data_IF_573859024623
#
_entry.id   IF_573859024623
#
_cell.length_a   1.000
_cell.length_b   1.000
_cell.length_c   1.000
_cell.angle_alpha   90.00
_cell.angle_beta   90.00
_cell.angle_gamma   90.00
#
_symmetry.space_group_name_H-M   'P 1'
#
loop_
_entity.id
_entity.type
_entity.pdbx_description
1 polymer ?
#
# COMPACT_ATOMS: atom_id res chain seq x y z
N UNK A 1 12.05 -17.80 -11.67
CA UNK A 1 12.36 -16.85 -10.87
C UNK A 1 11.32 -16.31 -10.35
N UNK A 2 10.67 -16.00 -9.07
CA UNK A 2 9.54 -15.15 -8.96
C UNK A 2 9.06 -14.07 -8.88
N UNK A 3 8.62 -13.67 -9.86
CA UNK A 3 8.28 -11.94 -9.86
C UNK A 3 7.82 -11.01 -8.80
N UNK A 4 8.42 -9.97 -8.80
CA UNK A 4 8.13 -9.19 -7.67
C UNK A 4 7.38 -8.14 -8.07
N UNK A 5 6.62 -7.46 -7.28
CA UNK A 5 5.87 -6.26 -7.59
C UNK A 5 6.78 -5.20 -8.11
N UNK A 6 5.98 -4.33 -9.15
CA UNK A 6 7.09 -3.28 -10.08
C UNK A 6 7.66 -2.40 -9.08
N UNK A 7 6.70 -1.21 -8.20
CA UNK A 7 6.78 -0.41 -7.55
C UNK A 7 7.07 -0.68 -5.66
N UNK A 8 5.79 -1.62 -5.69
CA UNK A 8 5.89 -1.76 -3.98
C UNK A 8 7.01 -2.46 -3.66
N UNK A 9 7.79 -3.30 -4.50
CA UNK A 9 9.15 -3.80 -3.89
C UNK A 9 10.28 -2.51 -4.04
N UNK A 10 9.94 -1.85 -4.63
CA UNK A 10 10.86 -0.50 -4.41
C UNK A 10 11.24 0.20 -3.25
N UNK A 11 10.39 0.14 -2.32
CA UNK A 11 9.64 0.90 -1.60
C UNK A 11 10.60 0.64 -0.28
N UNK A 12 11.31 1.67 0.20
CA UNK A 12 12.48 1.21 1.53
C UNK A 12 11.29 1.49 2.83
N UNK A 13 11.66 0.93 3.92
CA UNK A 13 11.45 0.55 5.19
C UNK A 13 10.72 1.71 5.44
N UNK A 14 11.48 3.03 5.60
CA UNK A 14 11.00 4.33 5.85
C UNK A 14 9.52 4.59 5.02
N UNK A 15 9.48 4.26 3.42
CA UNK A 15 8.96 4.72 2.69
C UNK A 15 7.44 3.52 3.00
N UNK A 16 7.81 2.69 3.58
CA UNK A 16 6.52 1.60 3.90
C UNK A 16 5.83 2.29 4.62
N UNK A 17 6.68 2.35 6.10
CA UNK A 17 5.95 2.44 7.05
C UNK A 17 5.42 4.18 6.68
N UNK A 18 5.59 5.26 5.96
CA UNK A 18 4.84 6.51 5.63
C UNK A 18 3.43 6.17 5.07
N UNK A 19 3.76 5.47 3.94
CA UNK A 19 2.49 4.78 3.32
C UNK A 19 1.26 4.35 4.00
N UNK A 20 1.75 3.56 4.61
CA UNK A 20 1.15 3.15 6.31
C UNK A 20 0.51 3.52 7.28
N UNK A 21 1.43 4.82 7.51
CA UNK A 21 0.91 6.10 8.35
C UNK A 21 0.10 6.99 7.59
N UNK A 22 0.49 7.10 6.07
CA UNK A 22 -1.05 7.99 5.33
C UNK A 22 -2.28 7.19 5.48
N UNK A 23 -2.04 5.97 5.54
CA UNK A 23 -3.41 5.05 4.78
C UNK A 23 -4.57 4.46 5.95
N UNK A 24 -3.82 4.02 7.24
CA UNK A 24 -3.78 3.31 8.34
C UNK A 24 -4.38 4.06 9.44
N UNK A 25 -2.94 4.40 9.84
CA UNK A 25 -2.84 4.58 11.50
C UNK A 25 -1.90 5.35 11.98
N UNK A 26 -1.64 6.72 12.25
CA UNK A 26 -0.01 7.36 12.74
C UNK A 26 0.39 6.45 13.69
N UNK A 27 0.07 5.61 14.80
CA UNK A 27 0.74 4.42 15.87
C UNK A 27 1.31 3.32 15.11
N UNK A 28 2.00 3.26 14.13
CA UNK A 28 3.05 2.38 13.62
C UNK A 28 4.37 2.57 14.29
N UNK A 29 5.25 1.74 15.25
CA UNK A 29 6.15 1.73 15.91
C UNK A 29 7.42 1.02 14.23
N UNK A 30 6.74 -0.38 14.03
CA UNK A 30 7.94 -0.75 13.29
C UNK A 30 7.46 -1.76 12.15
N UNK A 31 7.72 -1.78 11.04
CA UNK A 31 8.11 -3.09 9.84
C UNK A 31 8.49 -4.26 10.72
N UNK A 32 7.18 -5.56 10.94
CA UNK A 32 7.42 -6.79 11.55
C UNK A 32 7.83 -7.55 9.84
N UNK A 33 7.38 -7.73 8.53
CA UNK A 33 7.39 -8.49 7.64
C UNK A 33 6.71 -7.76 6.72
N UNK A 34 7.78 -8.29 5.83
CA UNK A 34 6.75 -7.80 4.22
C UNK A 34 7.21 -9.23 3.27
N UNK A 35 5.92 -9.52 2.95
CA UNK A 35 5.56 -10.67 1.79
C UNK A 35 5.22 -10.88 0.65
N UNK A 36 6.25 -10.76 -0.50
CA UNK A 36 6.08 -10.45 -2.20
C UNK A 36 5.01 -11.80 -2.38
N UNK A 37 3.94 -11.37 -3.25
CA UNK A 37 3.08 -12.82 -3.66
C UNK A 37 2.08 -12.20 -5.07
N UNK A 38 1.40 -13.17 -5.56
CA UNK A 38 1.10 -13.38 -6.87
C UNK A 38 1.83 -13.23 -7.98
N UNK A 39 3.53 -13.61 -8.09
CA UNK A 39 3.85 -13.49 -9.39
C UNK A 39 4.37 -12.01 -9.58
N UNK A 40 4.36 -10.78 -8.03
CA UNK A 40 4.41 -9.06 -8.47
C UNK A 40 3.02 -8.78 -8.76
N UNK A 41 1.92 -8.85 -7.99
CA UNK A 41 0.69 -8.27 -8.23
C UNK A 41 0.34 -7.62 -6.48
N UNK A 42 1.47 -7.80 -5.45
CA UNK A 42 0.92 -7.49 -4.37
C UNK A 42 2.08 -7.47 -3.25
N UNK A 43 1.77 -7.48 -1.72
CA UNK A 43 2.56 -8.00 -0.64
C UNK A 43 1.67 -7.93 0.48
N UNK A 44 1.61 -9.06 1.23
CA UNK A 44 1.28 -8.67 2.78
C UNK A 44 2.19 -8.33 3.43
N UNK A 45 2.12 -7.44 4.45
CA UNK A 45 2.74 -6.47 5.13
C UNK A 45 2.38 -6.26 6.54
N UNK A 46 2.93 -6.69 7.34
CA UNK A 46 2.87 -7.05 9.06
C UNK A 46 3.46 -5.64 9.92
N UNK A 47 2.80 -5.27 10.52
CA UNK A 47 3.55 -4.15 11.50
C UNK A 47 2.77 -4.02 12.83
N UNK A 48 3.72 -3.69 13.48
CA UNK A 48 4.02 -3.74 14.91
C UNK A 48 3.05 -2.11 15.22
N UNK A 49 1.86 -2.09 15.69
CA UNK A 49 1.23 -0.93 15.93
C UNK A 49 0.81 -0.66 17.39
N UNK A 50 0.91 0.07 17.90
CA UNK A 50 0.27 0.68 19.16
C UNK A 50 -1.05 1.12 19.26
N UNK A 51 -1.72 1.43 20.19
CA UNK A 51 -2.90 1.80 20.82
C UNK A 51 -4.03 1.16 20.55
N UNK A 52 -4.28 -0.50 19.84
CA UNK A 52 -5.18 -1.17 20.27
C UNK A 52 -6.07 -1.19 21.33
N UNK A 53 -7.41 -0.75 21.03
CA UNK A 53 -8.13 -1.27 22.70
C UNK A 53 -8.27 -2.35 23.13
N UNK A 54 -7.95 -2.77 24.04
CA UNK A 54 -7.93 -3.53 25.43
C UNK A 54 -9.48 -3.84 25.76
N UNK A 55 -10.54 -3.63 25.39
CA UNK A 55 -11.62 -3.40 26.02
C UNK A 55 -11.87 -3.70 27.49
N UNK A 56 -10.80 -3.01 28.02
CA UNK A 56 -11.02 -2.69 29.59
C UNK A 56 -10.29 -0.95 29.77
N UNK A 57 -10.28 -0.08 28.72
CA UNK A 57 -9.75 1.08 28.68
C UNK A 57 -8.43 1.31 28.89
N UNK A 58 -7.28 0.20 28.64
CA UNK A 58 -6.26 0.62 28.20
C UNK A 58 -6.13 0.64 26.80
N UNK A 59 -4.39 -0.12 26.42
CA UNK A 59 -4.17 0.22 24.89
C UNK A 59 -3.09 -1.16 24.96
N UNK A 60 -2.67 -1.91 23.58
CA UNK A 60 -2.25 -3.08 23.39
C UNK A 60 -1.41 -2.73 22.26
N UNK A 61 -0.22 -3.13 22.21
CA UNK A 61 0.22 -3.63 20.97
C UNK A 61 0.19 -4.59 20.51
N UNK A 62 0.23 -4.80 19.16
CA UNK A 62 -0.27 -6.09 17.75
C UNK A 62 0.20 -5.98 16.89
N UNK A 63 0.27 -7.01 16.16
CA UNK A 63 0.89 -7.38 14.88
C UNK A 63 -0.11 -7.30 14.16
N UNK A 64 -0.37 -6.16 13.12
CA UNK A 64 -1.15 -5.94 12.35
C UNK A 64 -1.16 -6.44 11.03
N UNK A 65 -1.59 -7.10 10.26
CA UNK A 65 -1.55 -7.88 8.78
C UNK A 65 -2.42 -6.67 7.69
N UNK A 66 -1.54 -6.56 6.88
CA UNK A 66 -2.30 -5.33 5.56
C UNK A 66 -1.77 -5.68 4.05
N UNK A 67 -2.89 -5.75 3.14
CA UNK A 67 -2.52 -6.35 2.02
C UNK A 67 -1.89 -5.36 1.25
N UNK A 68 -1.14 -4.75 0.54
CA UNK A 68 -1.10 -3.88 -0.49
C UNK A 68 -0.90 -4.34 -1.63
N UNK A 69 -1.71 -3.49 -2.77
CA UNK A 69 -1.41 -4.27 -4.19
C UNK A 69 -0.99 -2.76 -5.30
N UNK A 70 -0.56 -3.00 -6.18
CA UNK A 70 0.21 -2.36 -7.37
C UNK A 70 -0.39 -1.01 -7.44
N UNK A 71 -2.46 -1.30 -7.73
CA UNK A 71 -3.00 -0.19 -8.22
C UNK A 71 -4.33 -0.12 -7.76
N UNK A 72 -4.50 -1.14 -6.37
CA UNK A 72 -5.95 -0.63 -6.26
C UNK A 72 -5.80 -0.80 -4.37
N UNK A 73 -6.33 0.15 -3.47
CA UNK A 73 -6.44 0.51 -2.47
C UNK A 73 -6.07 -0.79 -1.28
N UNK A 74 -4.88 -0.46 -0.68
CA UNK A 74 -4.45 -1.59 0.71
C UNK A 74 -5.74 -1.48 1.47
N UNK A 75 -5.41 -3.35 1.86
CA UNK A 75 -7.02 -3.60 2.13
C UNK A 75 -6.21 -4.19 4.10
N UNK A 76 -7.30 -3.35 4.84
CA UNK A 76 -7.14 -4.50 6.36
C UNK A 76 -7.42 -6.10 5.80
N UNK A 77 -6.99 -6.40 6.17
CA UNK A 77 -7.23 -8.40 6.53
C UNK A 77 -8.32 -8.63 7.35
N UNK A 78 -7.85 -8.36 8.37
CA UNK A 78 -7.94 -9.06 9.72
C UNK A 78 -8.83 -7.91 10.88
N UNK A 79 -8.63 -6.54 10.05
CA UNK A 79 -9.24 -5.75 11.24
C UNK A 79 -10.19 -4.39 10.92
N UNK A 80 -11.42 -4.19 11.74
CA UNK A 80 -12.09 -3.13 10.91
C UNK A 80 -11.21 -1.55 11.40
N UNK A 81 -10.71 -1.14 10.35
CA UNK A 81 -9.71 0.19 10.84
C UNK A 81 -10.55 1.79 10.64
N UNK A 82 -12.33 1.64 10.61
CA UNK A 82 -12.90 2.75 10.53
C UNK A 82 -13.03 3.28 9.08
N UNK A 83 -11.99 3.47 7.87
CA UNK A 83 -11.44 4.28 7.50
C UNK A 83 -12.20 4.16 6.14
N UNK A 84 -12.89 5.14 5.34
CA UNK A 84 -13.54 4.81 3.90
C UNK A 84 -12.75 4.53 3.30
N UNK A 85 -12.71 2.98 2.51
CA UNK A 85 -11.86 2.61 1.41
C UNK A 85 -11.63 3.59 0.48
N UNK A 86 -12.47 4.48 0.23
CA UNK A 86 -12.18 5.77 -0.98
C UNK A 86 -11.17 6.78 -0.34
N UNK A 87 -11.34 7.26 0.54
CA UNK A 87 -10.45 8.08 1.39
C UNK A 87 -9.14 7.24 0.98
N UNK A 88 -8.47 6.18 1.73
CA UNK A 88 -7.35 4.99 2.04
C UNK A 88 -7.20 5.65 0.35
N UNK A 89 -7.73 4.88 -0.24
CA UNK A 89 -7.28 4.78 -2.06
C UNK A 89 -6.68 6.12 -2.32
N UNK A 90 -7.44 7.26 -1.87
CA UNK A 90 -6.95 8.67 -2.87
C UNK A 90 -5.41 8.73 -1.59
N UNK A 91 -4.93 8.53 -0.42
CA UNK A 91 -4.15 8.32 0.56
C UNK A 91 -2.92 7.66 -0.28
N UNK A 92 -3.17 5.55 -0.38
CA UNK A 92 -2.12 5.47 -1.85
C UNK A 92 -1.48 5.86 -2.64
N UNK A 93 -2.78 6.11 -3.74
CA UNK A 93 -2.39 6.75 -5.07
C UNK A 93 -1.52 7.80 -5.10
N UNK A 94 -1.74 9.06 -3.72
CA UNK A 94 -1.16 10.19 -3.97
C UNK A 94 0.29 10.21 -3.25
N UNK A 95 0.51 8.96 -2.57
CA UNK A 95 1.65 8.36 -2.21
C UNK A 95 2.55 8.00 -3.41
N UNK A 96 1.99 6.80 -3.82
CA UNK A 96 2.57 6.38 -5.05
C UNK A 96 3.18 7.21 -6.27
N UNK A 97 2.33 8.34 -6.58
CA UNK A 97 2.73 9.51 -7.19
C UNK A 97 3.46 10.10 -7.10
N UNK A 98 3.74 10.33 -5.66
CA UNK A 98 4.49 11.26 -5.21
C UNK A 98 5.90 10.55 -5.04
N UNK A 99 5.94 9.28 -5.29
CA UNK A 99 7.02 8.41 -4.73
C UNK A 99 7.68 7.91 -5.93
N UNK A 100 6.60 7.47 -7.43
CA UNK A 100 7.26 7.12 -8.63
C UNK A 100 6.83 8.00 -9.83
N UNK A 101 6.52 9.21 -9.53
CA UNK A 101 5.86 9.80 -10.90
C UNK A 101 5.17 9.69 -11.98
N UNK A 102 5.53 10.23 -12.99
CA UNK A 102 5.14 9.61 -14.14
C UNK A 102 4.95 8.20 -14.73
N UNK A 103 6.20 7.35 -14.32
CA UNK A 103 6.22 6.16 -14.54
C UNK A 103 4.74 5.43 -13.89
N UNK A 104 4.56 5.29 -12.75
CA UNK A 104 3.27 5.10 -12.18
C UNK A 104 1.96 5.61 -12.73
N UNK A 105 2.30 6.55 -13.17
CA UNK A 105 0.74 6.88 -13.74
C UNK A 105 0.44 6.50 -14.89
N UNK A 106 1.34 6.46 -16.07
CA UNK A 106 1.18 5.39 -17.45
C UNK A 106 0.90 4.00 -16.99
N UNK A 107 1.45 3.29 -16.15
CA UNK A 107 1.30 1.89 -15.63
C UNK A 107 -0.38 1.72 -14.95
N UNK A 108 -0.62 2.54 -13.97
CA UNK A 108 -1.66 2.68 -13.47
C UNK A 108 -2.93 3.14 -14.58
N UNK A 109 -2.80 3.52 -15.15
CA UNK A 109 -3.94 4.31 -16.68
C UNK A 109 -3.82 2.60 -17.74
N UNK A 110 -2.75 1.98 -17.45
CA UNK A 110 -2.64 0.91 -18.40
C UNK A 110 -3.59 0.11 -18.11
N UNK A 111 -3.46 -0.31 -16.40
CA UNK A 111 -4.10 -1.52 -15.85
C UNK A 111 -5.64 -1.11 -16.16
N UNK A 112 -6.08 0.34 -15.52
CA UNK A 112 -7.25 0.62 -15.10
C UNK A 112 -7.56 0.38 -16.51
N UNK A 113 -7.45 0.43 -18.02
CA UNK A 113 -8.45 0.80 -18.90
C UNK A 113 -7.75 -0.66 -19.91
N UNK A 114 -6.65 -0.83 -19.85
CA UNK A 114 -6.34 -1.93 -21.27
C UNK A 114 -5.38 -1.25 -22.36
N UNK A 115 -5.55 -0.09 -22.56
CA UNK A 115 -5.12 0.58 -23.61
C UNK A 115 -3.56 1.38 -23.04
N UNK A 116 -2.73 0.82 -24.39
CA UNK A 116 -1.43 0.99 -24.40
C UNK A 116 -1.52 3.09 -24.19
N UNK A 117 -1.00 3.68 -22.87
CA UNK A 117 -1.45 5.31 -22.95
C UNK A 117 0.07 5.74 -23.21
N UNK A 118 1.42 5.06 -23.51
CA UNK A 118 2.64 5.55 -23.57
C UNK A 118 2.54 5.86 -25.29
N UNK A 119 1.95 4.94 -25.93
CA UNK A 119 1.53 5.06 -27.76
C UNK A 119 1.01 6.80 -27.85
N UNK A 120 -0.19 7.15 -27.04
CA UNK A 120 -0.38 8.21 -27.65
C UNK A 120 0.32 9.94 -26.18
N UNK A 121 1.17 9.11 -25.41
CA UNK A 121 2.00 10.05 -25.23
C UNK A 121 2.93 10.38 -25.58
N UNK A 122 3.52 10.02 -26.96
CA UNK A 122 4.77 9.62 -27.73
C UNK A 122 4.75 10.57 -29.11
N UNK A 123 3.01 10.78 -28.92
CA UNK A 123 3.00 11.98 -30.51
C UNK A 123 3.09 11.42 -31.95
N UNK A 124 2.64 9.86 -32.07
CA UNK A 124 2.38 8.84 -33.22
C UNK A 124 1.21 8.93 -33.62
#
# INVERSE_FOLDING_TARGET
MKLKPKYLSRLTKKQWLALHRACFTEFVEKIVSIEFWDNGKGADVTFLEDDWDDGEGGTLSLDANYRYMEFDPPLAEDTWDGVDSFERGKHFFKFMLETFGKEYIIDYMQYRTGVDVEKYLRGE
#
